data_IF_730602359694
#
_entry.id   IF_730602359694
#
_cell.length_a   1.000
_cell.length_b   1.000
_cell.length_c   1.000
_cell.angle_alpha   90.00
_cell.angle_beta   90.00
_cell.angle_gamma   90.00
#
_symmetry.space_group_name_H-M   'P 1'
#
loop_
_entity.id
_entity.type
_entity.pdbx_description
1 polymer ?
#
# COMPACT_ATOMS: atom_id res chain seq x y z
N UNK A 1 3.16 3.05 25.64
CA UNK A 1 2.99 1.02 25.28
C UNK A 1 4.53 0.71 25.45
N UNK A 2 4.86 -0.77 25.62
CA UNK A 2 6.40 -0.95 25.58
C UNK A 2 7.30 -0.26 24.63
N UNK A 3 7.92 0.23 24.70
CA UNK A 3 8.54 0.81 23.48
C UNK A 3 9.17 -0.02 22.31
N UNK A 4 8.98 -1.35 22.39
CA UNK A 4 9.68 -2.13 21.41
C UNK A 4 8.14 -2.72 20.65
N UNK A 5 7.28 -2.23 21.48
CA UNK A 5 5.31 -1.98 20.23
C UNK A 5 5.40 -1.15 19.74
N UNK A 6 5.71 0.46 20.09
CA UNK A 6 5.97 1.23 19.45
C UNK A 6 6.59 1.53 18.47
N UNK A 7 8.09 1.08 18.26
CA UNK A 7 8.63 0.79 17.21
C UNK A 7 8.17 -0.19 16.07
N UNK A 8 7.53 -0.88 16.38
CA UNK A 8 7.40 -2.16 15.61
C UNK A 8 6.01 -1.33 15.00
N UNK A 9 4.96 -1.06 15.69
CA UNK A 9 3.69 -0.61 15.22
C UNK A 9 4.21 0.69 14.26
N UNK A 10 4.85 2.08 14.41
CA UNK A 10 4.99 2.57 13.91
C UNK A 10 6.10 2.18 12.64
N UNK A 11 6.61 1.55 12.41
CA UNK A 11 7.70 0.02 11.25
C UNK A 11 6.31 0.02 9.86
N UNK A 12 5.70 -1.03 10.70
CA UNK A 12 4.50 -1.46 9.89
C UNK A 12 3.65 -0.81 9.61
N UNK A 13 3.16 0.86 10.03
CA UNK A 13 2.47 1.43 9.41
C UNK A 13 3.22 2.42 8.37
N UNK A 14 4.47 2.45 8.97
CA UNK A 14 5.09 3.03 7.78
C UNK A 14 5.09 2.20 6.05
N UNK A 15 5.40 0.80 6.30
CA UNK A 15 4.79 0.06 4.86
C UNK A 15 3.86 -0.38 4.97
N UNK A 16 3.06 -0.47 5.14
CA UNK A 16 1.56 -0.02 4.74
C UNK A 16 1.34 1.24 4.06
N UNK A 17 1.49 2.17 4.63
CA UNK A 17 1.36 3.14 4.21
C UNK A 17 2.17 3.54 2.83
N UNK A 18 3.38 2.83 2.02
CA UNK A 18 3.80 2.47 0.83
C UNK A 18 3.15 1.79 -0.15
N UNK A 19 2.78 0.81 0.65
CA UNK A 19 1.97 -0.28 -0.31
C UNK A 19 0.20 0.44 -0.43
N UNK A 20 0.23 1.02 0.21
CA UNK A 20 -1.44 1.73 -0.33
C UNK A 20 -1.15 2.93 -1.20
N UNK A 21 -0.23 3.90 -0.86
CA UNK A 21 0.47 4.50 -2.03
C UNK A 21 0.30 4.31 -2.91
N UNK A 22 1.19 2.99 -3.66
CA UNK A 22 1.61 2.23 -4.84
C UNK A 22 0.42 1.57 -5.65
N UNK A 23 -0.45 1.10 -4.65
CA UNK A 23 -1.69 0.41 -5.02
C UNK A 23 -2.47 1.51 -5.44
N UNK A 24 -2.96 2.11 -4.82
CA UNK A 24 -3.74 3.74 -4.83
C UNK A 24 -3.33 4.52 -6.08
N UNK A 25 -2.26 4.59 -6.39
CA UNK A 25 -1.92 4.80 -7.97
C UNK A 25 -2.29 3.76 -8.91
N UNK A 26 -1.89 2.18 -8.76
CA UNK A 26 -2.22 1.19 -9.40
C UNK A 26 -4.20 1.11 -10.19
N UNK A 27 -4.71 1.39 -9.01
CA UNK A 27 -6.06 1.15 -8.71
C UNK A 27 -6.80 2.27 -9.07
N UNK A 28 -6.25 3.73 -8.72
CA UNK A 28 -6.87 4.81 -10.15
C UNK A 28 -6.72 4.65 -11.42
N UNK A 29 -5.77 3.90 -12.06
CA UNK A 29 -5.09 3.53 -13.65
C UNK A 29 -6.28 2.39 -14.06
N UNK A 30 -5.81 1.20 -13.03
CA UNK A 30 -6.47 -0.01 -13.69
C UNK A 30 -7.50 -0.28 -12.90
N UNK A 31 -9.11 -0.75 -13.89
CA UNK A 31 -9.62 -1.25 -13.03
C UNK A 31 -10.63 -2.74 -12.40
N UNK A 32 -9.24 -2.83 -12.57
CA UNK A 32 -8.51 -4.32 -12.32
C UNK A 32 -8.70 -4.51 -11.01
N UNK A 33 -8.02 -3.43 -10.38
CA UNK A 33 -7.64 -3.83 -9.21
C UNK A 33 -9.08 -2.63 -7.93
N UNK A 34 -10.03 -2.21 -8.57
CA UNK A 34 -11.05 -1.43 -7.64
C UNK A 34 -12.46 -2.65 -7.27
N UNK A 35 -11.90 -3.99 -7.89
CA UNK A 35 -12.73 -5.21 -7.11
C UNK A 35 -11.86 -6.34 -6.52
N UNK A 36 -12.22 -7.30 -6.11
CA UNK A 36 -11.21 -8.10 -5.51
C UNK A 36 -11.60 -9.13 -7.06
N UNK A 37 -10.13 -9.56 -7.26
CA UNK A 37 -9.16 -10.29 -8.48
C UNK A 37 -9.52 -12.18 -7.60
N UNK A 38 -10.81 -12.59 -8.58
CA UNK A 38 -10.91 -14.09 -8.06
C UNK A 38 -9.91 -14.61 -9.29
N UNK A 39 -8.91 -14.86 -8.87
CA UNK A 39 -7.50 -15.68 -9.60
C UNK A 39 -6.91 -16.27 -8.50
N UNK A 40 -5.64 -17.14 -9.12
CA UNK A 40 -4.93 -17.78 -8.46
C UNK A 40 -3.72 -17.11 -8.22
N UNK A 41 -3.12 -16.82 -6.73
CA UNK A 41 -1.73 -16.45 -6.62
C UNK A 41 -0.95 -15.60 -7.53
N UNK A 42 -0.17 -16.74 -8.81
CA UNK A 42 0.56 -16.85 -9.52
C UNK A 42 -0.33 -16.27 -10.76
N UNK A 43 -1.39 -16.02 -10.58
CA UNK A 43 -2.33 -15.17 -11.69
C UNK A 43 -1.98 -13.66 -11.13
N UNK A 44 -2.01 -13.52 -10.14
CA UNK A 44 -2.18 -12.00 -9.59
C UNK A 44 -1.03 -10.96 -9.65
N UNK A 45 -0.09 -11.85 -9.29
CA UNK A 45 1.36 -11.59 -9.25
C UNK A 45 1.77 -11.23 -10.86
N UNK A 46 1.00 -11.85 -11.74
CA UNK A 46 1.57 -11.61 -13.63
C UNK A 46 0.75 -10.49 -13.45
N UNK A 47 -0.37 -10.58 -13.34
CA UNK A 47 -1.78 -9.43 -13.43
C UNK A 47 -0.82 -7.84 -12.78
N UNK A 48 -0.26 -8.15 -11.16
CA UNK A 48 0.40 -7.41 -11.02
C UNK A 48 2.21 -6.23 -11.58
N UNK A 49 2.66 -7.24 -11.79
CA UNK A 49 3.85 -7.26 -12.93
C UNK A 49 3.30 -6.22 -14.20
N UNK A 50 2.35 -6.90 -14.85
CA UNK A 50 2.21 -6.54 -16.03
C UNK A 50 1.51 -5.10 -16.11
N UNK A 51 0.57 -4.96 -14.67
CA UNK A 51 -0.02 -3.30 -14.50
C UNK A 51 1.38 -2.21 -14.25
N UNK A 52 2.66 -3.38 -13.71
CA UNK A 52 3.84 -2.04 -13.17
C UNK A 52 4.54 -1.46 -15.54
N UNK A 53 4.54 -3.21 -15.42
CA UNK A 53 5.25 -2.41 -16.55
C UNK A 53 4.79 -1.60 -17.75
N UNK A 54 3.22 -1.55 -17.69
CA UNK A 54 2.23 -1.02 -18.66
C UNK A 54 2.06 0.56 -17.88
N UNK A 55 2.44 0.51 -16.56
CA UNK A 55 2.12 2.02 -16.13
C UNK A 55 3.90 2.46 -16.50
N UNK A 56 4.91 1.79 -16.31
CA UNK A 56 6.03 2.57 -17.23
C UNK A 56 6.31 2.98 -18.62
N UNK A 57 5.57 2.43 -19.19
CA UNK A 57 5.45 2.07 -20.75
C UNK A 57 4.69 3.86 -20.96
N UNK A 58 3.80 3.38 -20.50
CA UNK A 58 2.50 4.56 -20.86
C UNK A 58 3.33 5.79 -20.09
N UNK A 59 3.97 6.02 -18.95
CA UNK A 59 4.55 7.30 -18.57
C UNK A 59 5.85 7.20 -19.03
N UNK A 60 6.79 7.00 -19.89
CA UNK A 60 7.40 7.56 -20.74
C UNK A 60 6.90 7.71 -22.59
N UNK A 61 5.94 6.97 -22.91
CA UNK A 61 4.98 7.74 -23.69
C UNK A 61 4.66 9.03 -23.83
N UNK A 62 3.88 9.21 -22.49
CA UNK A 62 3.05 10.98 -21.96
C UNK A 62 5.01 11.72 -22.07
N UNK A 63 5.89 11.28 -21.59
CA UNK A 63 7.39 12.27 -21.30
C UNK A 63 7.74 12.20 -23.15
N UNK A 64 7.39 11.31 -24.13
CA UNK A 64 8.16 11.71 -25.41
C UNK A 64 6.72 12.13 -26.09
N UNK A 65 6.13 12.60 -25.73
CA UNK A 65 4.86 13.07 -26.94
C UNK A 65 4.67 14.48 -26.16
N UNK A 66 4.91 15.40 -24.96
CA UNK A 66 4.00 15.74 -24.68
C UNK A 66 2.82 16.24 -24.62
N UNK A 67 2.09 15.23 -24.67
CA UNK A 67 0.40 14.82 -24.88
C UNK A 67 0.31 14.01 -23.12
N UNK A 68 -0.47 14.75 -22.69
CA UNK A 68 -0.50 14.08 -21.32
C UNK A 68 -2.27 13.26 -21.52
N UNK A 69 -1.88 11.87 -21.79
CA UNK A 69 -3.24 11.46 -21.67
C UNK A 69 -3.43 10.79 -20.31
N UNK A 70 -2.69 10.77 -19.41
CA UNK A 70 -2.41 10.49 -18.09
C UNK A 70 -2.66 11.61 -16.84
N UNK A 71 -2.13 12.66 -17.30
CA UNK A 71 -1.47 13.58 -16.19
C UNK A 71 -3.00 14.82 -15.83
N UNK A 72 -3.99 14.13 -15.90
CA UNK A 72 -5.09 14.23 -15.34
C UNK A 72 -5.28 13.87 -13.69
N UNK A 73 -4.46 14.93 -12.87
CA UNK A 73 -4.41 14.90 -11.14
C UNK A 73 -3.60 13.74 -11.19
N UNK A 74 -2.15 13.73 -11.39
CA UNK A 74 -1.07 13.06 -10.49
C UNK A 74 0.17 14.52 -10.38
N UNK A 75 0.24 15.76 -10.36
CA UNK A 75 0.39 16.70 -10.21
C UNK A 75 0.75 17.03 -8.39
N UNK A 76 1.26 16.76 -7.47
CA UNK A 76 1.09 17.10 -6.29
C UNK A 76 0.72 18.26 -5.73
N UNK A 77 -0.75 18.96 -6.26
CA UNK A 77 -1.36 20.01 -5.84
C UNK A 77 -2.42 19.57 -5.77
N UNK A 78 -3.16 19.84 -4.41
CA UNK A 78 -3.78 19.29 -3.01
C UNK A 78 -5.51 19.78 -3.69
N UNK A 79 -5.49 20.05 -5.05
CA UNK A 79 -6.66 20.85 -4.93
C UNK A 79 -7.33 20.51 -6.34
N UNK A 80 -7.61 18.72 -6.54
CA UNK A 80 -8.63 18.49 -8.32
C UNK A 80 -8.29 17.10 -7.96
N UNK A 81 -9.29 16.47 -6.68
CA UNK A 81 -9.76 15.32 -6.53
C UNK A 81 -10.99 15.24 -7.24
N UNK A 82 -11.08 14.84 -8.34
CA UNK A 82 -12.11 14.93 -9.19
C UNK A 82 -12.91 12.99 -8.43
N UNK A 83 -13.32 13.54 -7.43
CA UNK A 83 -14.90 12.18 -7.02
C UNK A 83 -15.40 11.48 -7.87
N UNK A 84 -15.24 11.01 -9.00
CA UNK A 84 -16.03 10.35 -9.35
C UNK A 84 -15.69 9.48 -9.07
N UNK A 85 -17.10 9.03 -8.07
CA UNK A 85 -17.41 7.88 -7.34
C UNK A 85 -16.31 6.34 -7.69
N UNK A 86 -15.09 6.63 -6.88
CA UNK A 86 -14.49 5.55 -6.59
C UNK A 86 -15.35 5.63 -4.87
N UNK A 87 -15.61 4.68 -4.85
CA UNK A 87 -15.97 3.77 -3.63
C UNK A 87 -14.47 3.73 -2.66
N UNK A 88 -13.84 4.54 -2.53
CA UNK A 88 -12.96 5.06 -1.67
C UNK A 88 -13.03 3.81 -0.68
N UNK A 89 -11.88 3.67 0.30
CA UNK A 89 -11.73 1.92 1.31
C UNK A 89 -12.54 2.47 2.14
N UNK A 90 -13.82 1.74 2.27
CA UNK A 90 -14.83 1.90 3.08
C UNK A 90 -14.26 1.77 4.73
N UNK A 91 -14.45 2.56 5.62
CA UNK A 91 -14.28 2.41 6.75
C UNK A 91 -14.78 0.94 7.39
N UNK A 92 -13.86 0.32 7.59
CA UNK A 92 -14.16 -1.54 7.68
C UNK A 92 -14.60 -1.20 9.64
N UNK A 93 -16.10 -1.44 9.31
CA UNK A 93 -16.93 -1.39 10.40
C UNK A 93 -16.14 -2.55 11.20
N UNK A 94 -15.81 -2.60 12.57
CA UNK A 94 -15.59 -3.23 13.86
C UNK A 94 -15.72 -4.51 13.44
N UNK A 95 -14.42 -5.76 12.82
CA UNK A 95 -14.36 -7.20 12.42
C UNK A 95 -14.37 -7.87 13.42
N UNK A 96 -15.41 -8.23 14.33
CA UNK A 96 -15.63 -9.05 15.43
C UNK A 96 -14.41 -8.79 16.72
N UNK A 97 -14.57 -9.56 17.55
CA UNK A 97 -13.92 -9.53 18.74
C UNK A 97 -11.72 -9.15 18.41
N UNK A 98 -11.89 -7.72 19.52
CA UNK A 98 -10.41 -6.85 19.58
C UNK A 98 -8.95 -8.54 19.97
N UNK A 99 -9.74 -9.41 20.03
CA UNK A 99 -8.58 -11.01 20.58
C UNK A 99 -8.27 -11.18 19.01
N UNK A 100 -7.62 -11.15 18.23
CA UNK A 100 -6.87 -11.89 17.37
C UNK A 100 -6.40 -13.48 17.92
N UNK A 101 -6.26 -13.98 16.87
CA UNK A 101 -5.99 -15.41 17.18
C UNK A 101 -4.34 -15.61 17.61
N UNK A 102 -4.38 -16.79 18.63
CA UNK A 102 -3.60 -17.04 19.01
C UNK A 102 -2.38 -17.47 17.89
N UNK A 103 -2.33 -17.63 16.85
CA UNK A 103 -1.32 -17.82 15.35
C UNK A 103 -1.13 -16.46 14.96
N UNK A 104 -2.02 -15.47 14.59
CA UNK A 104 -1.89 -14.17 14.72
C UNK A 104 -0.99 -13.27 15.75
N UNK A 105 -1.17 -14.13 16.98
CA UNK A 105 -0.04 -13.42 18.33
C UNK A 105 1.55 -13.66 17.48
N UNK A 106 1.38 -14.67 17.78
CA UNK A 106 3.32 -15.47 17.55
C UNK A 106 3.75 -15.04 16.08
N UNK A 107 2.65 -14.89 14.75
CA UNK A 107 3.45 -13.95 13.74
C UNK A 107 3.53 -12.67 13.97
N UNK A 108 2.48 -11.67 14.86
CA UNK A 108 3.31 -10.22 15.06
C UNK A 108 4.36 -10.48 16.26
N UNK A 109 4.47 -11.24 17.09
CA UNK A 109 5.37 -11.32 17.94
C UNK A 109 7.08 -11.71 17.15
N UNK A 110 6.72 -12.70 16.28
CA UNK A 110 7.98 -13.13 15.61
C UNK A 110 8.40 -12.18 14.75
N UNK A 111 7.54 -11.19 14.17
CA UNK A 111 7.61 -10.03 13.31
C UNK A 111 8.49 -9.07 14.26
N UNK A 112 7.63 -8.83 15.47
CA UNK A 112 8.26 -7.64 16.33
C UNK A 112 9.59 -7.93 16.86
N UNK A 113 10.00 -8.87 16.84
CA UNK A 113 11.43 -9.68 17.54
C UNK A 113 12.49 -9.40 16.23
N UNK A 114 11.71 -9.85 14.80
CA UNK A 114 12.90 -9.48 13.92
C UNK A 114 13.34 -7.83 13.70
N UNK A 115 11.95 -7.28 13.72
CA UNK A 115 12.28 -6.11 13.37
C UNK A 115 13.08 -4.82 14.16
N UNK A 116 12.75 -5.33 15.62
CA UNK A 116 13.29 -4.78 16.69
C UNK A 116 15.23 -4.90 16.95
N UNK A 117 15.09 -6.21 16.24
CA UNK A 117 16.72 -6.55 16.37
C UNK A 117 17.35 -6.78 15.06
N UNK A 118 17.45 -7.66 14.17
CA UNK A 118 18.15 -8.03 13.11
C UNK A 118 17.81 -6.86 11.91
N UNK A 119 16.72 -6.86 12.02
CA UNK A 119 15.74 -5.46 10.98
C UNK A 119 15.76 -4.78 11.48
N UNK A 120 16.43 -4.22 12.82
CA UNK A 120 16.97 -2.65 13.14
C UNK A 120 17.35 -1.68 12.47
N UNK A 121 16.93 -0.32 12.82
CA UNK A 121 17.25 0.87 11.69
C UNK A 121 17.39 1.77 13.16
N UNK A 122 19.03 2.72 12.43
CA UNK A 122 19.23 3.66 13.39
C UNK A 122 18.50 4.80 13.57
N UNK A 123 18.02 4.92 12.90
CA UNK A 123 16.90 6.09 13.36
C UNK A 123 15.72 5.69 13.96
N UNK A 124 15.27 4.30 14.16
CA UNK A 124 13.99 3.98 14.74
C UNK A 124 14.07 3.98 16.39
N UNK A 125 15.23 4.69 16.80
CA UNK A 125 14.77 5.28 18.38
C UNK A 125 14.84 6.74 18.23
N UNK A 126 14.84 7.58 17.39
CA UNK A 126 14.49 8.58 16.90
C UNK A 126 13.33 9.32 17.17
N UNK A 127 12.37 8.26 16.39
CA UNK A 127 11.04 8.84 16.48
C UNK A 127 10.08 8.38 17.32
N UNK A 128 10.31 8.41 18.34
CA UNK A 128 9.49 8.14 19.94
C UNK A 128 9.58 9.54 20.97
#
# INVERSE_FOLDING_TARGET
MPKDEDIFNYRLSRARRTIENAFGILASRFRIFRKPIIASEKTIINITKATIVLHNFIKKLETDTDISMYNQTISCSASNMQTDELQGLVPINRAGSNHYSSNAKEIRDKLKIYVNHAGALEYQQRQL
#
